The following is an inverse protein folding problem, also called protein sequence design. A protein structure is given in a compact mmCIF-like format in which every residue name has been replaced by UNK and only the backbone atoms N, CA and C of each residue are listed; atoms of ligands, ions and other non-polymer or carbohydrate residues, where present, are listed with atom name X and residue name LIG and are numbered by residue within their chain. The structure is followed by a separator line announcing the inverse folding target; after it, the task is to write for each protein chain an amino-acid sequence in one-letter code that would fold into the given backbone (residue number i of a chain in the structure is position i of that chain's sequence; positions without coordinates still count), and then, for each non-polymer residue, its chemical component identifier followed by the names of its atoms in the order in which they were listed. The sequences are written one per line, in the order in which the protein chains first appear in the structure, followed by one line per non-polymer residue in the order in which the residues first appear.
data_IF_927012966781
#
_entry.id   IF_927012966781
#
_cell.length_a   1.000
_cell.length_b   1.000
_cell.length_c   1.000
_cell.angle_alpha   90.00
_cell.angle_beta   90.00
_cell.angle_gamma   90.00
#
_symmetry.space_group_name_H-M   'P 1'
#
loop_
_entity.id
_entity.type
_entity.pdbx_description
1 polymer ?
#
# COMPACT_ATOMS: atom_id res chain seq x y z
N UNK A 1 9.02 -25.71 -37.20
CA UNK A 1 7.79 -26.13 -37.83
C UNK A 1 6.62 -26.13 -37.33
N UNK A 2 5.50 -25.62 -36.67
CA UNK A 2 4.71 -25.31 -35.80
C UNK A 2 3.31 -26.61 -35.99
N UNK A 3 2.75 -26.82 -35.89
CA UNK A 3 2.00 -26.43 -34.35
C UNK A 3 1.28 -27.63 -33.56
N UNK A 4 0.66 -27.79 -32.31
CA UNK A 4 -0.44 -27.09 -31.69
C UNK A 4 -1.35 -28.25 -31.20
N UNK A 5 -1.87 -28.29 -29.87
CA UNK A 5 -2.97 -27.96 -29.07
C UNK A 5 -3.14 -26.80 -28.01
N UNK A 6 -4.35 -25.88 -28.47
CA UNK A 6 -4.28 -25.21 -27.48
C UNK A 6 -5.43 -25.84 -26.56
N UNK A 7 -5.15 -25.74 -25.19
CA UNK A 7 -5.89 -25.53 -24.38
C UNK A 7 -5.88 -24.66 -23.11
N UNK A 8 -6.95 -23.71 -22.78
CA UNK A 8 -6.40 -22.18 -22.00
C UNK A 8 -5.87 -21.82 -21.25
N UNK A 9 -4.70 -21.41 -21.11
CA UNK A 9 -3.72 -20.96 -19.92
C UNK A 9 -5.02 -19.86 -18.96
N UNK A 10 -5.83 -20.60 -18.37
CA UNK A 10 -6.33 -19.95 -17.38
C UNK A 10 -5.59 -19.49 -16.12
N UNK A 11 -4.99 -18.61 -15.88
CA UNK A 11 -4.13 -18.02 -14.31
C UNK A 11 -5.00 -19.17 -13.31
N UNK A 12 -4.13 -20.56 -13.35
CA UNK A 12 -4.59 -21.22 -12.86
C UNK A 12 -4.76 -20.89 -11.44
N UNK A 13 -3.92 -19.72 -10.89
CA UNK A 13 -3.90 -19.11 -9.42
C UNK A 13 -5.56 -18.48 -9.44
N UNK A 14 -5.83 -18.04 -9.82
CA UNK A 14 -7.38 -17.52 -9.97
C UNK A 14 -8.03 -18.66 -9.68
N UNK A 15 -8.20 -19.80 -10.43
CA UNK A 15 -8.92 -20.91 -10.20
C UNK A 15 -8.89 -21.90 -9.26
N UNK A 16 -7.93 -21.32 -7.90
CA UNK A 16 -7.94 -22.08 -6.63
C UNK A 16 -8.25 -21.36 -6.00
N UNK A 17 -8.94 -21.17 -4.72
CA UNK A 17 -9.50 -21.09 -3.48
C UNK A 17 -8.64 -20.54 -2.73
N UNK A 18 -7.52 -21.03 -2.12
CA UNK A 18 -6.77 -21.51 -0.98
C UNK A 18 -5.31 -21.50 -1.24
N UNK A 19 -4.13 -20.86 -0.65
CA UNK A 19 -2.90 -21.30 -0.60
C UNK A 19 -2.55 -22.44 -0.66
N UNK A 20 -3.26 -23.41 0.64
CA UNK A 20 -3.03 -24.51 0.02
C UNK A 20 -3.43 -25.10 -1.38
N UNK A 21 -4.29 -25.06 -1.78
CA UNK A 21 -4.72 -25.89 -3.11
C UNK A 21 -3.14 -25.18 -4.20
N UNK A 22 -2.78 -24.13 -4.09
CA UNK A 22 -2.08 -23.72 -5.07
C UNK A 22 -0.42 -24.21 -4.60
N UNK A 23 -0.32 -24.96 -3.62
CA UNK A 23 1.15 -25.02 -3.05
C UNK A 23 1.32 -26.41 -3.51
N UNK A 24 0.05 -26.98 -3.13
CA UNK A 24 -0.22 -28.76 -3.87
C UNK A 24 0.06 -28.34 -5.18
N UNK A 25 -0.70 -27.64 -6.25
CA UNK A 25 -0.26 -28.07 -7.61
C UNK A 25 0.93 -27.41 -8.02
N UNK A 26 1.66 -26.82 -7.76
CA UNK A 26 2.79 -26.24 -7.20
C UNK A 26 3.76 -27.27 -7.05
N UNK A 27 3.89 -27.65 -6.17
CA UNK A 27 4.23 -29.42 -5.71
C UNK A 27 4.53 -30.15 -6.48
N UNK A 28 3.14 -30.68 -6.94
CA UNK A 28 2.75 -31.45 -8.11
C UNK A 28 3.67 -31.17 -9.28
N UNK A 29 3.41 -30.34 -9.89
CA UNK A 29 4.13 -29.37 -11.04
C UNK A 29 5.53 -29.50 -10.88
N UNK A 30 5.98 -29.16 -10.14
CA UNK A 30 7.71 -28.86 -9.84
C UNK A 30 7.87 -27.04 -10.54
N UNK A 31 6.67 -26.76 -10.65
CA UNK A 31 7.19 -25.46 -11.01
C UNK A 31 7.51 -24.72 -10.23
N UNK A 32 8.38 -23.56 -10.53
CA UNK A 32 9.09 -22.85 -9.53
C UNK A 32 10.06 -23.39 -8.24
N UNK A 33 10.17 -24.78 -8.88
CA UNK A 33 11.32 -25.31 -8.14
C UNK A 33 12.69 -24.56 -7.90
N UNK A 34 13.05 -24.27 -6.64
CA UNK A 34 14.46 -23.22 -6.81
C UNK A 34 15.28 -24.47 -6.00
N UNK A 35 15.26 -25.72 -5.68
CA UNK A 35 16.19 -26.60 -5.47
C UNK A 35 15.91 -27.73 -5.90
N UNK A 36 17.20 -28.77 -6.27
CA UNK A 36 17.33 -29.74 -6.42
C UNK A 36 17.62 -30.92 -5.69
N UNK A 37 17.26 -32.01 -5.53
CA UNK A 37 17.76 -33.37 -5.01
C UNK A 37 18.45 -34.25 -5.99
N UNK A 38 19.78 -34.72 -5.66
CA UNK A 38 20.37 -35.87 -6.52
C UNK A 38 19.91 -36.86 -5.68
N UNK A 39 19.68 -37.56 -6.01
CA UNK A 39 19.53 -39.02 -4.86
C UNK A 39 19.79 -40.50 -5.54
N UNK A 40 21.34 -41.14 -4.90
CA UNK A 40 21.60 -42.27 -5.51
C UNK A 40 22.81 -42.30 -5.91
N UNK A 41 23.72 -43.11 -6.27
CA UNK A 41 24.84 -43.42 -6.24
C UNK A 41 25.48 -43.12 -7.97
N UNK A 42 26.78 -42.76 -8.44
CA UNK A 42 27.61 -42.64 -9.52
C UNK A 42 26.82 -43.40 -10.78
N UNK A 43 26.46 -42.91 -11.81
CA UNK A 43 25.80 -44.09 -12.47
C UNK A 43 24.40 -44.43 -12.97
N UNK A 44 24.02 -44.17 -11.85
CA UNK A 44 22.46 -44.08 -11.08
C UNK A 44 21.61 -43.11 -10.44
N UNK A 45 21.70 -41.73 -10.75
CA UNK A 45 21.16 -40.31 -9.75
C UNK A 45 19.32 -40.47 -10.15
N UNK A 46 18.13 -40.38 -9.54
CA UNK A 46 17.44 -39.46 -10.20
C UNK A 46 17.90 -38.42 -9.53
N UNK A 47 17.02 -37.32 -10.14
CA UNK A 47 16.90 -36.03 -10.08
C UNK A 47 15.42 -35.43 -9.35
N UNK A 48 14.86 -34.99 -8.12
CA UNK A 48 13.93 -34.66 -7.77
C UNK A 48 13.83 -33.25 -7.57
N UNK A 49 13.03 -32.53 -7.76
CA UNK A 49 12.59 -30.89 -7.86
C UNK A 49 12.08 -30.36 -6.29
N UNK A 50 12.23 -29.47 -5.89
CA UNK A 50 11.60 -29.43 -4.86
C UNK A 50 11.87 -27.71 -4.45
N UNK A 51 11.26 -26.88 -3.18
CA UNK A 51 11.08 -25.83 -3.10
C UNK A 51 10.87 -25.50 -1.82
N UNK A 52 12.37 -24.63 -1.74
CA UNK A 52 13.15 -24.56 -0.21
C UNK A 52 12.29 -23.81 0.71
N UNK A 53 11.14 -23.26 -0.10
CA UNK A 53 10.11 -22.11 1.26
C UNK A 53 9.54 -23.81 1.62
N UNK A 54 9.05 -24.35 1.01
CA UNK A 54 7.83 -25.86 1.29
C UNK A 54 8.33 -26.30 2.19
N UNK A 55 9.98 -27.02 1.94
CA UNK A 55 10.73 -27.68 2.76
C UNK A 55 11.15 -26.81 4.17
N UNK A 56 11.27 -26.54 4.23
CA UNK A 56 11.06 -24.96 5.47
C UNK A 56 10.46 -24.98 6.23
N UNK A 57 9.10 -24.82 5.41
CA UNK A 57 7.87 -25.06 6.35
C UNK A 57 7.35 -26.43 6.98
N UNK A 58 7.98 -27.12 6.98
CA UNK A 58 7.51 -28.49 6.64
C UNK A 58 8.94 -29.15 7.85
N UNK A 59 10.07 -28.90 7.96
CA UNK A 59 10.96 -29.20 8.63
C UNK A 59 11.92 -28.10 9.07
N UNK A 60 12.23 -27.93 10.41
CA UNK A 60 13.03 -27.10 11.37
C UNK A 60 14.52 -27.40 10.46
N UNK A 61 14.98 -28.50 10.09
CA UNK A 61 16.14 -28.99 9.24
C UNK A 61 15.80 -28.40 8.26
N UNK A 62 15.21 -28.25 7.56
CA UNK A 62 15.44 -28.12 6.15
C UNK A 62 14.98 -26.25 6.78
N UNK A 63 14.61 -26.06 7.25
CA UNK A 63 14.80 -24.00 7.58
C UNK A 63 16.04 -24.08 8.03
N UNK A 64 17.05 -24.97 8.78
CA UNK A 64 18.11 -24.57 9.09
C UNK A 64 19.10 -24.75 7.84
N UNK A 65 18.86 -25.68 6.92
CA UNK A 65 19.38 -26.08 5.92
C UNK A 65 19.53 -25.26 4.42
N UNK A 66 19.01 -24.32 4.81
CA UNK A 66 18.31 -23.30 3.60
C UNK A 66 18.06 -22.01 4.42
N UNK A 67 18.23 -21.95 5.54
CA UNK A 67 17.67 -20.29 6.19
C UNK A 67 18.72 -20.01 6.92
N UNK A 68 18.54 -21.15 8.05
CA UNK A 68 19.51 -21.10 9.18
C UNK A 68 20.64 -20.35 9.64
N UNK A 69 21.59 -19.54 8.53
CA UNK A 69 22.78 -19.07 8.73
C UNK A 69 22.97 -17.57 8.26
N UNK A 70 21.78 -16.90 7.66
CA UNK A 70 21.67 -15.58 7.46
C UNK A 70 20.26 -15.14 7.44
N UNK A 71 19.16 -15.59 7.92
CA UNK A 71 17.67 -14.69 8.28
C UNK A 71 17.88 -13.95 9.11
N UNK A 72 18.66 -13.34 10.14
CA UNK A 72 17.88 -12.14 10.23
C UNK A 72 18.13 -10.78 9.40
N UNK A 73 17.08 -11.55 8.33
CA UNK A 73 16.76 -10.31 7.84
C UNK A 73 16.08 -9.36 8.71
N UNK A 74 16.59 -8.23 8.93
CA UNK A 74 16.43 -7.13 9.48
C UNK A 74 15.66 -6.54 8.50
N UNK A 75 14.38 -6.38 8.12
CA UNK A 75 13.56 -5.40 7.16
C UNK A 75 13.76 -4.22 7.88
N UNK A 76 14.91 -3.81 7.64
CA UNK A 76 15.51 -2.20 7.44
C UNK A 76 14.24 -1.13 6.71
N UNK A 77 12.87 -0.61 7.55
CA UNK A 77 12.25 0.58 7.00
C UNK A 77 12.81 1.48 6.93
N UNK A 78 13.19 1.64 5.67
CA UNK A 78 14.18 2.85 5.08
C UNK A 78 13.31 3.78 5.00
N UNK A 79 11.93 4.11 4.94
CA UNK A 79 11.34 5.12 4.38
C UNK A 79 9.86 4.55 4.73
N UNK A 80 8.92 5.57 5.00
CA UNK A 80 7.35 5.56 4.90
C UNK A 80 6.69 4.74 3.42
N UNK A 81 7.58 5.32 2.80
CA UNK A 81 7.08 4.74 1.19
C UNK A 81 7.61 3.44 1.07
N UNK A 82 8.53 2.57 1.58
CA UNK A 82 9.33 1.08 1.35
C UNK A 82 8.16 0.41 2.36
N UNK A 83 7.51 0.68 3.42
CA UNK A 83 6.87 0.15 4.56
C UNK A 83 5.78 0.06 4.20
N UNK A 84 4.57 1.00 2.96
CA UNK A 84 3.15 1.11 2.48
C UNK A 84 3.63 -0.15 1.24
N UNK A 85 4.77 -0.12 0.49
CA UNK A 85 4.39 -0.91 -0.33
C UNK A 85 4.87 -2.92 0.34
N UNK A 86 6.11 -3.09 1.17
CA UNK A 86 5.82 -4.17 2.10
C UNK A 86 5.06 -4.63 2.79
N UNK A 87 3.70 -3.32 2.87
CA UNK A 87 2.66 -4.00 3.92
C UNK A 87 1.58 -4.28 3.02
N UNK A 88 1.83 -3.85 1.80
CA UNK A 88 1.05 -3.94 0.62
C UNK A 88 1.45 -5.79 -0.10
N UNK A 89 2.37 -6.04 -0.13
CA UNK A 89 3.19 -6.91 -0.59
C UNK A 89 2.24 -8.42 0.74
N UNK A 90 2.38 -7.87 2.03
CA UNK A 90 2.40 -8.80 2.79
C UNK A 90 1.05 -9.10 3.27
N UNK A 91 -0.25 -8.32 2.85
CA UNK A 91 -1.45 -8.33 2.94
C UNK A 91 -1.95 -9.33 1.72
N UNK A 92 -1.49 -8.74 0.58
CA UNK A 92 -1.60 -9.57 -0.88
C UNK A 92 -1.03 -11.03 -0.67
N UNK A 93 -0.13 -11.17 0.14
CA UNK A 93 0.48 -12.70 0.43
C UNK A 93 0.28 -13.73 1.55
N UNK A 94 -1.04 -12.88 2.01
CA UNK A 94 -1.28 -13.38 3.34
C UNK A 94 -0.30 -13.72 4.39
N UNK A 95 0.74 -12.78 5.17
CA UNK A 95 1.54 -12.53 6.04
C UNK A 95 1.48 -11.82 6.90
N UNK A 96 0.00 -12.27 7.97
CA UNK A 96 -0.24 -11.53 9.05
C UNK A 96 1.12 -10.70 9.76
N UNK A 97 1.92 -11.44 10.62
CA UNK A 97 3.18 -11.24 11.18
C UNK A 97 4.03 -9.30 10.56
N UNK A 98 3.64 -9.92 9.38
CA UNK A 98 4.50 -8.69 8.71
C UNK A 98 3.80 -7.63 8.65
N UNK A 99 2.22 -7.83 8.41
CA UNK A 99 1.38 -6.90 8.36
C UNK A 99 1.36 -5.76 9.51
N UNK A 100 1.28 -7.43 10.92
CA UNK A 100 1.20 -5.95 12.00
C UNK A 100 2.68 -5.59 12.31
N UNK A 101 4.01 -5.57 11.86
CA UNK A 101 5.03 -4.95 12.01
C UNK A 101 5.03 -3.67 11.18
N UNK A 102 4.42 -3.56 10.08
CA UNK A 102 4.18 -2.61 9.18
C UNK A 102 3.34 -1.74 9.61
N UNK A 103 2.19 -1.93 10.06
CA UNK A 103 1.24 -1.35 10.71
C UNK A 103 1.46 -0.16 11.57
N UNK A 104 2.43 -1.18 12.99
CA UNK A 104 3.02 -0.53 14.06
C UNK A 104 3.94 0.26 13.47
N UNK A 105 4.98 0.25 12.78
CA UNK A 105 6.21 1.02 12.23
C UNK A 105 5.12 2.32 11.63
N UNK A 106 4.34 2.44 10.88
CA UNK A 106 3.33 3.47 10.39
C UNK A 106 2.67 3.87 11.38
N UNK A 107 2.17 3.56 12.10
CA UNK A 107 1.63 4.52 13.35
C UNK A 107 1.95 5.11 14.57
N UNK A 108 3.80 4.77 14.43
CA UNK A 108 4.91 5.51 15.50
C UNK A 108 5.15 6.28 14.83
N UNK A 109 5.71 6.53 13.08
CA UNK A 109 5.95 7.60 12.41
C UNK A 109 4.86 8.77 11.80
N UNK A 110 4.06 8.10 12.10
CA UNK A 110 2.58 9.51 11.89
C UNK A 110 3.02 10.33 11.81
N UNK A 111 3.03 11.83 11.33
CA UNK A 111 3.25 12.98 11.60
C UNK A 111 2.32 13.80 10.71
N UNK A 112 1.99 15.07 10.45
CA UNK A 112 1.62 15.98 9.60
C UNK A 112 2.23 15.59 8.15
N UNK A 113 3.29 15.33 8.03
CA UNK A 113 3.87 15.21 6.61
C UNK A 113 3.53 14.37 6.16
N UNK A 114 3.30 13.34 6.82
CA UNK A 114 2.90 11.61 6.01
C UNK A 114 1.53 11.22 6.78
N UNK A 115 0.87 11.81 6.96
CA UNK A 115 -0.41 11.50 7.40
C UNK A 115 -1.60 11.63 6.30
N UNK A 116 -1.25 12.57 5.06
CA UNK A 116 -2.47 12.34 3.91
C UNK A 116 -2.50 11.40 3.28
N UNK A 117 -0.60 10.68 3.25
CA UNK A 117 -0.74 9.50 2.53
C UNK A 117 -0.90 8.28 3.11
N UNK A 118 -0.37 8.46 4.54
CA UNK A 118 -1.06 7.49 5.49
C UNK A 118 -2.36 7.18 5.01
N UNK A 119 -3.53 7.98 5.30
CA UNK A 119 -4.59 7.83 5.36
C UNK A 119 -5.32 7.11 3.54
N UNK A 120 -4.38 7.81 2.68
CA UNK A 120 -5.12 7.39 1.14
C UNK A 120 -4.25 5.82 1.19
N UNK A 121 -3.25 5.25 1.69
CA UNK A 121 -2.91 3.99 2.01
C UNK A 121 -3.77 3.31 2.79
N UNK A 122 -3.77 3.69 3.97
CA UNK A 122 -4.89 2.90 5.10
C UNK A 122 -6.30 2.65 3.91
N UNK A 123 -7.03 3.69 3.75
CA UNK A 123 -8.15 3.36 3.21
C UNK A 123 -8.25 2.46 2.10
N UNK A 124 -7.04 2.03 1.24
CA UNK A 124 -6.96 0.83 0.26
C UNK A 124 -6.63 -0.01 1.16
N UNK A 125 -6.58 -0.33 2.40
CA UNK A 125 -5.98 -1.56 2.90
C UNK A 125 -7.34 -1.95 3.85
N UNK A 126 -8.54 -0.86 3.90
CA UNK A 126 -9.77 -1.17 4.29
C UNK A 126 -9.82 -1.40 6.30
N UNK A 127 -8.41 -1.36 7.21
CA UNK A 127 -8.04 -1.23 8.26
C UNK A 127 -8.74 0.22 8.80
N UNK A 128 -9.82 -0.08 9.82
CA UNK A 128 -10.71 0.59 10.23
C UNK A 128 -10.24 1.58 11.43
N UNK A 129 -9.61 1.25 11.98
CA UNK A 129 -8.90 1.51 13.23
C UNK A 129 -7.22 2.72 12.86
N UNK A 130 -6.81 2.25 12.19
CA UNK A 130 -5.84 3.02 11.69
C UNK A 130 -6.39 4.47 10.72
N UNK A 131 -7.43 4.27 9.98
CA UNK A 131 -8.24 5.07 9.25
C UNK A 131 -8.93 6.09 9.84
N UNK A 132 -9.38 5.61 11.04
CA UNK A 132 -10.20 6.74 11.97
C UNK A 132 -9.16 7.68 12.53
N UNK A 133 -7.86 6.92 13.21
CA UNK A 133 -6.77 7.82 14.02
C UNK A 133 -5.76 8.65 12.77
N UNK A 134 -5.59 8.25 11.24
CA UNK A 134 -5.61 8.89 10.58
C UNK A 134 -6.50 10.63 10.33
N UNK A 135 -7.59 10.33 10.21
CA UNK A 135 -8.40 11.05 10.49
C UNK A 135 -8.25 12.15 11.34
N UNK A 136 -8.47 11.29 12.52
CA UNK A 136 -8.78 12.39 14.04
C UNK A 136 -7.36 12.99 13.47
N UNK A 137 -5.97 12.75 13.51
CA UNK A 137 -4.83 13.66 13.38
C UNK A 137 -5.15 14.82 11.71
N UNK A 138 -5.21 14.45 10.95
CA UNK A 138 -5.94 15.85 10.31
C UNK A 138 -7.21 16.36 10.38
N UNK A 139 -7.92 16.06 11.37
CA UNK A 139 -8.84 17.30 11.77
C UNK A 139 -8.58 17.70 13.35
N UNK A 140 -7.79 17.25 13.92
CA UNK A 140 -6.72 17.96 14.96
C UNK A 140 -5.94 18.81 14.77
N UNK A 141 -4.93 18.54 13.39
CA UNK A 141 -3.38 19.42 13.22
C UNK A 141 -3.99 19.64 11.88
N UNK A 142 -4.96 20.16 11.61
CA UNK A 142 -5.56 20.70 10.29
C UNK A 142 -4.34 21.25 9.51
N UNK A 143 -4.03 22.54 10.08
CA UNK A 143 -3.35 23.80 10.17
C UNK A 143 -1.73 23.24 9.86
N UNK A 144 -1.00 22.36 10.33
CA UNK A 144 0.23 21.94 10.49
C UNK A 144 0.42 20.87 8.94
N UNK A 145 -0.94 20.23 8.62
CA UNK A 145 -1.36 19.39 7.48
C UNK A 145 -1.60 19.98 6.32
N UNK A 146 -2.13 20.78 6.39
CA UNK A 146 -2.26 21.54 5.20
C UNK A 146 -1.26 22.81 4.67
N UNK A 147 -0.55 22.95 5.21
CA UNK A 147 1.07 24.22 5.33
C UNK A 147 2.22 22.78 4.70
N UNK A 148 2.21 21.96 5.40
CA UNK A 148 3.41 21.24 4.84
C UNK A 148 3.29 20.54 3.36
N UNK A 149 4.52 20.59 2.76
CA UNK A 149 4.85 20.25 1.25
C UNK A 149 4.55 19.18 0.46
N UNK A 150 4.07 17.70 1.80
CA UNK A 150 3.19 16.81 1.63
C UNK A 150 1.88 17.32 1.18
N UNK A 151 1.37 18.03 1.33
CA UNK A 151 -0.08 18.06 1.05
C UNK A 151 -0.17 18.89 -0.36
N UNK A 152 0.54 19.03 -1.26
CA UNK A 152 0.60 19.41 -2.50
C UNK A 152 0.31 17.97 -3.86
N UNK A 153 0.93 16.93 -2.91
CA UNK A 153 1.06 15.75 -3.56
C UNK A 153 0.03 14.74 -3.09
N UNK A 154 -1.36 15.31 -2.41
CA UNK A 154 -2.58 14.24 -2.05
C UNK A 154 -3.75 14.14 -2.95
N UNK A 155 -3.67 12.86 -3.35
CA UNK A 155 -5.20 12.44 -4.41
C UNK A 155 -6.31 13.37 -3.98
N UNK A 156 -6.68 13.52 -5.09
CA UNK A 156 -8.52 14.18 -5.07
C UNK A 156 -9.33 13.40 -4.23
N UNK A 157 -9.21 12.14 -4.15
CA UNK A 157 -10.41 11.49 -2.84
C UNK A 157 -9.86 11.93 -2.14
N UNK A 158 -8.64 11.73 -1.26
CA UNK A 158 -8.10 12.11 -0.18
C UNK A 158 -8.46 13.93 0.00
N UNK A 159 -8.16 14.64 -1.07
CA UNK A 159 -8.95 15.56 -0.41
C UNK A 159 -10.20 15.82 0.03
N UNK A 160 -11.40 15.37 -1.29
CA UNK A 160 -12.30 15.63 -1.14
C UNK A 160 -13.28 15.06 0.18
N UNK A 161 -12.68 13.71 1.16
CA UNK A 161 -12.52 13.17 1.99
C UNK A 161 -12.42 14.32 3.19
N UNK A 162 -11.11 14.99 3.39
CA UNK A 162 -10.78 15.83 3.95
C UNK A 162 -11.58 17.13 4.23
N UNK A 163 -12.14 17.53 3.04
CA UNK A 163 -12.84 18.86 2.62
C UNK A 163 -14.30 18.21 3.24
N UNK A 164 -14.93 17.30 3.02
CA UNK A 164 -16.35 16.80 3.78
C UNK A 164 -16.59 16.53 5.07
N UNK A 165 -15.52 16.88 5.93
CA UNK A 165 -15.53 17.09 6.77
C UNK A 165 -15.79 17.77 7.68
N UNK A 166 -17.06 18.08 8.75
CA UNK A 166 -17.74 18.72 9.21
C UNK A 166 -17.12 19.95 10.31
N UNK A 167 -16.17 19.15 10.68
CA UNK A 167 -15.11 19.76 11.56
C UNK A 167 -13.53 19.42 11.28
N UNK A 168 -13.02 20.83 10.74
CA UNK A 168 -11.33 21.30 10.89
C UNK A 168 -10.85 21.98 11.31
N UNK A 169 -9.67 21.86 12.36
CA UNK A 169 -8.93 23.00 13.34
C UNK A 169 -8.40 23.79 12.19
N UNK A 170 -8.81 24.83 11.05
CA UNK A 170 -7.89 25.72 10.66
C UNK A 170 -8.86 27.09 10.00
N UNK A 171 -8.09 28.34 9.77
CA UNK A 171 -8.77 28.96 9.44
C UNK A 171 -8.95 28.95 7.94
N UNK A 172 -10.47 29.39 7.61
CA UNK A 172 -10.38 29.02 6.04
C UNK A 172 -9.60 29.34 5.01
N UNK A 173 -9.35 30.71 4.96
CA UNK A 173 -8.11 31.45 4.55
C UNK A 173 -7.15 30.47 4.34
N UNK A 174 -6.31 29.76 5.54
CA UNK A 174 -5.19 28.83 5.43
C UNK A 174 -5.60 27.91 4.24
N UNK A 175 -6.81 27.27 4.95
CA UNK A 175 -7.22 25.67 4.03
C UNK A 175 -7.48 26.34 2.64
N UNK A 176 -8.15 26.94 2.18
CA UNK A 176 -8.20 27.83 0.72
C UNK A 176 -6.46 27.76 0.16
N UNK A 177 -5.20 28.47 0.40
CA UNK A 177 -4.32 28.77 0.43
C UNK A 177 -3.40 27.36 0.29
N UNK A 178 -3.60 26.34 0.94
CA UNK A 178 -3.58 25.07 1.20
C UNK A 178 -3.90 24.46 -0.03
N UNK A 179 -5.54 24.54 -0.31
CA UNK A 179 -5.76 24.11 -1.82
C UNK A 179 -5.27 25.03 -3.20
N UNK A 180 -5.30 25.84 -3.21
CA UNK A 180 -4.91 26.46 -3.92
C UNK A 180 -3.72 25.93 -4.65
N UNK A 181 -2.76 25.76 -3.69
CA UNK A 181 -1.12 25.19 -3.89
C UNK A 181 -1.18 23.88 -4.64
N UNK A 182 -2.06 22.85 -3.35
CA UNK A 182 -2.27 21.89 -4.15
C UNK A 182 -2.99 22.02 -5.73
N UNK A 183 -3.59 22.74 -6.10
CA UNK A 183 -4.54 23.17 -7.60
C UNK A 183 -3.50 23.26 -8.82
N UNK A 184 -2.74 24.08 -8.14
CA UNK A 184 -1.43 24.37 -9.16
C UNK A 184 -0.46 23.12 -9.52
N UNK A 185 0.10 22.22 -8.36
CA UNK A 185 0.70 20.85 -8.80
C UNK A 185 -0.38 20.23 -9.43
N UNK A 186 -2.12 20.11 -8.96
CA UNK A 186 -2.35 19.29 -9.74
C UNK A 186 -3.07 19.59 -11.14
N UNK A 187 -2.58 20.78 -11.81
CA UNK A 187 -2.98 21.39 -12.75
C UNK A 187 -1.46 20.66 -13.92
N UNK A 188 -0.06 21.04 -12.64
CA UNK A 188 0.95 19.91 -13.74
C UNK A 188 0.60 18.93 -13.60
N UNK A 189 0.12 17.81 -12.98
CA UNK A 189 0.05 16.58 -12.91
C UNK A 189 -0.95 16.17 -14.35
N UNK A 190 -1.69 17.36 -14.62
CA UNK A 190 -2.88 16.72 -15.41
C UNK A 190 -2.25 17.48 -16.83
N UNK A 191 -1.04 17.86 -16.75
CA UNK A 191 -0.37 18.25 -18.14
C UNK A 191 -0.93 19.88 -18.72
N UNK A 192 -1.36 20.56 -17.79
CA UNK A 192 -2.19 21.48 -18.07
C UNK A 192 -1.57 22.95 -17.26
N UNK A 193 -1.42 24.15 -18.28
CA UNK A 193 -0.78 25.44 -17.57
C UNK A 193 -1.26 26.48 -16.21
N UNK A 194 -0.73 26.69 -15.51
CA UNK A 194 -0.99 26.70 -14.46
C UNK A 194 -1.81 28.07 -14.28
N UNK A 195 -3.21 28.59 -14.73
CA UNK A 195 -3.80 29.72 -14.70
C UNK A 195 -4.92 29.45 -14.01
N UNK A 196 -5.64 30.32 -13.61
CA UNK A 196 -6.67 30.55 -13.23
C UNK A 196 -7.84 29.41 -13.72
N UNK A 197 -8.14 29.62 -14.92
CA UNK A 197 -8.62 28.50 -15.84
C UNK A 197 -8.53 27.17 -14.99
N UNK A 198 -7.71 27.08 -15.22
CA UNK A 198 -7.31 25.22 -15.40
C UNK A 198 -7.27 25.03 -13.68
N UNK A 199 -6.97 26.31 -12.97
CA UNK A 199 -7.18 25.86 -11.27
C UNK A 199 -8.67 25.51 -11.25
N UNK A 200 -9.57 26.51 -11.81
CA UNK A 200 -11.21 26.49 -11.34
C UNK A 200 -11.63 24.97 -12.08
N UNK A 201 -10.74 24.75 -13.30
CA UNK A 201 -11.35 23.30 -13.56
C UNK A 201 -11.15 21.86 -13.15
N UNK A 202 -10.16 21.85 -12.14
CA UNK A 202 -9.54 21.02 -11.35
C UNK A 202 -10.11 20.90 -9.63
N UNK A 203 -10.25 22.46 -9.08
CA UNK A 203 -11.07 22.45 -8.18
C UNK A 203 -12.49 22.65 -8.54
N UNK A 204 -13.24 22.36 -9.73
CA UNK A 204 -14.11 22.44 -9.96
C UNK A 204 -15.78 21.65 -9.10
N UNK A 205 -14.99 20.33 -8.59
CA UNK A 205 -15.40 18.92 -7.36
C UNK A 205 -15.31 19.69 -6.21
N UNK A 206 -14.22 20.73 -5.66
CA UNK A 206 -14.15 20.85 -4.29
C UNK A 206 -14.70 21.93 -3.69
N UNK A 207 -15.17 23.06 -4.78
CA UNK A 207 -15.46 24.34 -4.34
C UNK A 207 -16.81 24.45 -3.48
N UNK A 208 -18.25 22.85 -4.04
CA UNK A 208 -18.71 23.09 -3.24
C UNK A 208 -18.48 22.64 -1.87
N UNK A 209 -17.71 21.62 -1.37
CA UNK A 209 -17.17 21.82 0.16
C UNK A 209 -16.41 22.42 0.93
N UNK A 210 -16.42 23.32 0.09
CA UNK A 210 -16.42 24.97 1.39
C UNK A 210 -16.90 25.56 1.39
N UNK A 211 -18.38 25.37 0.90
CA UNK A 211 -19.26 26.46 0.83
C UNK A 211 -20.37 25.85 2.02
N UNK A 212 -20.05 25.01 2.27
CA UNK A 212 -21.88 23.83 2.85
C UNK A 212 -21.35 23.77 4.90
N UNK A 213 -19.98 23.83 5.01
CA UNK A 213 -19.69 23.59 6.96
C UNK A 213 -18.81 24.64 7.92
N UNK A 214 -18.77 25.66 7.02
CA UNK A 214 -17.94 26.49 8.17
C UNK A 214 -18.63 27.66 8.37
N UNK A 215 -19.97 28.17 7.52
CA UNK A 215 -20.87 29.71 7.98
C UNK A 215 -21.52 29.05 9.43
N UNK A 216 -21.47 29.21 10.89
CA UNK A 216 -22.20 29.20 11.94
C UNK A 216 -21.15 28.58 13.05
N UNK A 217 -20.33 29.75 13.62
CA UNK A 217 -19.89 29.45 14.98
C UNK A 217 -18.95 30.59 15.55
N UNK A 218 -19.24 31.73 16.26
CA UNK A 218 -18.52 32.49 16.57
C UNK A 218 -18.14 33.80 16.49
N UNK A 219 -19.42 35.10 16.02
CA UNK A 219 -19.37 35.52 15.89
C UNK A 219 -20.41 36.11 17.25
N UNK A 220 -20.22 36.66 18.41
CA UNK A 220 -20.99 36.71 19.58
C UNK A 220 -19.45 36.89 20.73
#
# INVERSE_FOLDING_TARGET
MAMATSSGNLDWQIGLKCVKDRASKVLDSGQWSDCVFIVGTEGRQETIQAHKLILAMASPVFEAMFYGICTLMKINFLSFDQVCEICYAAKKYMIPPLVEECTKYIWKDLHPGNVCRAFAFVRLFEEPRLLEQCMQMIKTLTEDVVRDQSFEEVDTNTLKAILSQETLNVGEMDLWDGVVRWSKQECIRQSLDVNPVSQRKVMQDLLPLFSYTRGCYSVC
#
